data_IF_764621545931
#
_entry.id   IF_764621545931
#
_cell.length_a   1.000
_cell.length_b   1.000
_cell.length_c   1.000
_cell.angle_alpha   90.00
_cell.angle_beta   90.00
_cell.angle_gamma   90.00
#
_symmetry.space_group_name_H-M   'P 1'
#
loop_
_entity.id
_entity.type
_entity.pdbx_description
1 polymer ?
#
# COMPACT_ATOMS: atom_id res chain seq x y z
N UNK A 1 -24.44 13.29 6.50
CA UNK A 1 -23.49 12.82 4.61
C UNK A 1 -22.21 12.20 5.74
N UNK A 2 -21.22 11.41 5.48
CA UNK A 2 -20.10 11.03 6.03
C UNK A 2 -19.43 11.84 5.44
N UNK A 3 -18.69 12.22 6.20
CA UNK A 3 -17.25 13.14 5.45
C UNK A 3 -16.33 12.17 4.57
N UNK A 4 -15.39 13.13 3.89
CA UNK A 4 -13.76 12.00 3.35
C UNK A 4 -13.41 11.90 4.23
N UNK A 5 -12.67 10.80 4.48
CA UNK A 5 -11.19 10.47 5.24
C UNK A 5 -10.37 11.74 5.09
N UNK A 6 -9.97 11.42 6.38
CA UNK A 6 -8.53 12.75 5.90
C UNK A 6 -7.43 11.57 5.71
N UNK A 7 -7.06 10.79 5.04
CA UNK A 7 -5.93 9.70 5.66
C UNK A 7 -6.29 8.55 4.81
N UNK A 8 -6.42 8.20 3.46
CA UNK A 8 -6.42 6.65 2.90
C UNK A 8 -5.30 5.54 2.94
N UNK A 9 -4.84 4.30 3.81
CA UNK A 9 -4.36 3.73 3.92
C UNK A 9 -4.40 2.50 3.16
N UNK A 10 -3.63 1.96 2.52
CA UNK A 10 -3.19 1.02 2.02
C UNK A 10 -2.59 -0.32 1.87
N UNK A 11 -2.89 -1.73 2.29
CA UNK A 11 -1.73 -2.35 2.22
C UNK A 11 -1.15 -2.59 0.55
N UNK A 12 -0.08 -3.85 0.91
CA UNK A 12 0.69 -4.06 -1.06
C UNK A 12 0.03 -5.09 -0.90
N UNK A 13 0.51 -5.81 -0.58
CA UNK A 13 -0.14 -7.55 -0.98
C UNK A 13 -1.33 -8.08 -1.22
N UNK A 14 -1.94 -8.72 -1.94
CA UNK A 14 -3.18 -8.85 -2.54
C UNK A 14 -3.89 -7.41 -2.49
N UNK A 15 -3.83 -6.45 -2.07
CA UNK A 15 -4.45 -5.16 -2.30
C UNK A 15 -4.08 -4.02 -3.53
N UNK A 16 -2.71 -3.84 -3.82
CA UNK A 16 -1.85 -3.34 -4.62
C UNK A 16 -1.79 -4.60 -5.96
N UNK A 17 -1.37 -5.60 -5.80
CA UNK A 17 -0.87 -6.59 -7.04
C UNK A 17 -1.46 -7.98 -6.32
N UNK A 18 -1.68 -8.83 -6.67
CA UNK A 18 -2.33 -9.94 -6.81
C UNK A 18 -1.30 -11.42 -6.25
N UNK A 19 -0.36 -11.37 -5.26
CA UNK A 19 0.53 -11.72 -4.77
C UNK A 19 1.32 -11.65 -3.23
N UNK A 20 1.91 -12.41 -3.01
CA UNK A 20 2.77 -11.48 -2.01
C UNK A 20 4.34 -11.78 -2.33
N UNK A 21 4.83 -10.15 -2.18
CA UNK A 21 5.69 -9.54 -2.94
C UNK A 21 7.21 -11.12 -2.38
N UNK A 22 7.32 -11.54 -1.12
CA UNK A 22 8.34 -11.87 -0.53
C UNK A 22 8.62 -13.75 -1.11
N UNK A 23 7.16 -14.14 -1.51
CA UNK A 23 6.77 -15.51 -1.34
C UNK A 23 6.79 -16.00 -3.22
N UNK A 24 6.07 -15.03 -4.15
CA UNK A 24 5.75 -15.59 -5.55
C UNK A 24 6.08 -15.09 -6.46
N UNK A 25 7.65 -14.25 -6.19
CA UNK A 25 8.24 -13.59 -7.28
C UNK A 25 9.52 -13.13 -6.41
N UNK A 26 10.38 -13.45 -7.40
CA UNK A 26 11.78 -12.89 -7.52
C UNK A 26 12.80 -11.80 -7.74
N UNK A 27 12.73 -10.67 -6.83
CA UNK A 27 13.06 -9.57 -7.03
C UNK A 27 14.65 -9.69 -7.45
N UNK A 28 15.63 -9.16 -7.71
CA UNK A 28 15.01 -7.21 -8.29
C UNK A 28 13.93 -7.69 -9.56
N UNK A 29 13.46 -6.38 -9.87
CA UNK A 29 12.51 -6.04 -10.84
C UNK A 29 13.02 -5.54 -11.91
N UNK A 30 12.88 -5.26 -13.03
CA UNK A 30 13.47 -4.22 -14.16
C UNK A 30 12.09 -4.29 -14.73
N UNK A 31 12.00 -2.22 -15.35
CA UNK A 31 10.83 -2.74 -16.53
C UNK A 31 11.69 -2.63 -17.98
N UNK A 32 10.81 -3.38 -18.96
CA UNK A 32 11.40 -3.50 -20.08
C UNK A 32 10.48 -2.19 -21.06
N UNK A 33 11.52 -2.72 -22.51
CA UNK A 33 11.37 -1.72 -23.20
C UNK A 33 9.85 -1.20 -23.57
N UNK A 34 9.05 -2.26 -23.49
CA UNK A 34 7.36 -2.05 -23.52
C UNK A 34 6.81 -1.72 -22.49
N UNK A 35 7.59 -1.35 -21.68
CA UNK A 35 6.53 -1.32 -20.12
C UNK A 35 5.96 -2.09 -19.36
N UNK A 36 6.41 -3.58 -19.56
CA UNK A 36 5.91 -4.51 -18.60
C UNK A 36 7.05 -4.66 -17.55
N UNK A 37 6.88 -4.77 -16.31
CA UNK A 37 7.23 -4.90 -15.20
C UNK A 37 7.74 -6.63 -15.20
N UNK A 38 8.88 -7.32 -15.08
CA UNK A 38 9.29 -8.56 -14.71
C UNK A 38 10.13 -8.44 -13.31
N UNK A 39 10.17 -9.79 -12.91
CA UNK A 39 11.12 -10.47 -12.09
C UNK A 39 12.75 -10.60 -12.80
N UNK A 40 13.74 -11.31 -11.88
CA UNK A 40 14.91 -11.92 -12.07
C UNK A 40 14.34 -13.17 -13.01
N UNK A 41 13.16 -14.11 -13.04
CA UNK A 41 12.93 -14.86 -13.68
C UNK A 41 12.13 -14.94 -15.04
N UNK A 42 11.88 -13.40 -15.33
CA UNK A 42 11.06 -13.11 -15.95
C UNK A 42 9.75 -13.03 -16.14
N UNK A 43 9.21 -13.21 -14.80
CA UNK A 43 7.76 -13.51 -14.33
C UNK A 43 7.13 -11.74 -14.47
N UNK A 44 6.51 -11.66 -15.22
CA UNK A 44 5.55 -10.51 -15.63
C UNK A 44 4.56 -10.43 -14.32
N UNK A 45 4.53 -8.80 -13.82
CA UNK A 45 4.30 -8.85 -13.10
C UNK A 45 3.44 -7.52 -13.07
N UNK A 46 1.66 -7.63 -12.30
CA UNK A 46 1.05 -6.59 -12.86
C UNK A 46 0.26 -5.96 -11.50
N UNK A 47 -0.13 -4.62 -11.41
CA UNK A 47 -1.32 -4.59 -10.83
C UNK A 47 -2.76 -5.16 -10.70
N UNK A 48 -3.63 -4.97 -9.72
CA UNK A 48 -4.82 -4.92 -9.93
C UNK A 48 -4.96 -3.71 -10.75
N UNK A 49 -6.21 -3.96 -11.88
CA UNK A 49 -5.92 -3.27 -12.99
C UNK A 49 -6.79 -1.72 -12.87
N UNK A 50 -7.22 -1.29 -11.83
CA UNK A 50 -7.90 -0.33 -11.34
C UNK A 50 -7.03 0.71 -10.26
N UNK A 51 -5.85 -0.17 -9.82
CA UNK A 51 -5.17 0.80 -9.02
C UNK A 51 -5.06 1.50 -9.44
N UNK A 52 -4.17 2.71 -10.58
CA UNK A 52 -3.82 3.85 -10.93
C UNK A 52 -5.10 4.60 -10.87
N UNK A 53 -6.26 4.33 -11.17
CA UNK A 53 -7.16 5.05 -11.13
C UNK A 53 -8.20 4.95 -9.72
N UNK A 54 -8.01 4.20 -8.61
CA UNK A 54 -8.36 4.29 -7.36
C UNK A 54 -7.31 5.55 -6.97
N UNK A 55 -6.04 5.13 -6.78
CA UNK A 55 -5.21 6.17 -5.97
C UNK A 55 -5.69 7.75 -6.68
N UNK A 56 -5.87 7.88 -7.81
CA UNK A 56 -6.05 9.35 -8.77
C UNK A 56 -7.01 9.74 -8.14
N UNK A 57 -8.02 8.89 -8.14
CA UNK A 57 -9.29 9.07 -7.07
C UNK A 57 -9.00 9.96 -5.83
N UNK A 58 -8.59 9.31 -4.89
CA UNK A 58 -8.14 10.10 -3.80
C UNK A 58 -7.13 11.36 -3.96
N UNK A 59 -6.29 11.27 -5.06
CA UNK A 59 -5.79 12.62 -5.18
C UNK A 59 -6.71 13.85 -5.48
N UNK A 60 -7.42 13.33 -6.48
CA UNK A 60 -8.30 14.00 -6.69
C UNK A 60 -9.51 14.86 -6.19
N UNK A 61 -9.59 14.10 -4.95
CA UNK A 61 -10.41 14.43 -3.86
C UNK A 61 -10.05 15.30 -2.74
N UNK A 62 -8.25 15.16 -2.95
CA UNK A 62 -7.68 15.82 -1.81
C UNK A 62 -7.43 14.85 -0.95
N UNK A 63 -7.50 13.72 -0.79
CA UNK A 63 -7.23 12.71 0.21
C UNK A 63 -6.01 12.44 0.18
N UNK A 64 -4.80 12.16 1.19
CA UNK A 64 -3.46 12.16 0.85
C UNK A 64 -3.71 10.76 1.14
N UNK A 65 -2.83 9.83 0.70
CA UNK A 65 -2.52 8.16 0.39
C UNK A 65 -1.44 7.90 1.24
N UNK A 66 -1.18 6.84 1.77
CA UNK A 66 -0.03 5.59 2.92
C UNK A 66 -0.24 4.80 2.80
N UNK A 67 1.03 3.55 1.93
CA UNK A 67 1.15 2.88 2.56
C UNK A 67 1.83 1.79 3.80
N UNK A 68 0.88 0.63 4.09
CA UNK A 68 1.59 -0.18 5.70
C UNK A 68 1.55 -1.57 5.08
N UNK A 69 2.57 -2.05 5.03
CA UNK A 69 2.80 -3.67 5.12
C UNK A 69 3.94 -4.12 5.50
N UNK A 70 3.37 -5.41 6.02
CA UNK A 70 4.07 -6.25 6.66
C UNK A 70 5.33 -7.08 6.37
N UNK A 71 5.62 -6.90 4.84
CA UNK A 71 6.51 -7.96 4.12
C UNK A 71 8.06 -7.47 4.64
N UNK A 72 8.99 -9.35 4.61
CA UNK A 72 9.86 -8.66 4.48
C UNK A 72 10.41 -8.55 3.28
N UNK A 73 10.48 -8.51 2.59
CA UNK A 73 10.70 -8.40 1.26
C UNK A 73 10.41 -6.72 0.83
N UNK A 74 10.80 -5.96 1.77
CA UNK A 74 11.01 -4.34 1.33
C UNK A 74 12.07 -3.56 0.45
N UNK A 75 12.82 -4.06 0.33
CA UNK A 75 13.48 -3.59 -1.16
C UNK A 75 12.62 -3.78 -2.53
N UNK A 76 12.21 -4.92 -2.57
CA UNK A 76 10.98 -5.50 -3.89
C UNK A 76 10.07 -4.60 -3.44
N UNK A 77 9.34 -4.60 -2.26
CA UNK A 77 8.06 -4.01 -2.79
C UNK A 77 7.97 -2.27 -2.95
N UNK A 78 9.53 -1.65 -2.54
CA UNK A 78 9.14 -0.50 -2.63
C UNK A 78 10.02 0.02 -4.56
N UNK A 79 10.65 -1.03 -4.96
CA UNK A 79 10.75 -1.21 -6.13
C UNK A 79 9.84 -1.07 -6.81
N UNK A 80 8.73 -2.04 -6.67
CA UNK A 80 7.79 -1.75 -7.53
C UNK A 80 6.96 -1.27 -7.93
N UNK A 81 6.87 0.06 -6.35
CA UNK A 81 6.05 1.19 -6.03
C UNK A 81 6.84 1.89 -7.21
N UNK A 82 7.92 2.02 -7.42
CA UNK A 82 9.13 2.53 -8.08
C UNK A 82 8.67 2.52 -9.18
N UNK A 83 8.50 1.64 -9.96
CA UNK A 83 8.53 1.05 -11.59
C UNK A 83 7.16 1.21 -12.30
N UNK A 84 6.26 1.29 -10.84
CA UNK A 84 4.63 1.66 -11.82
C UNK A 84 4.31 2.67 -10.89
N UNK A 85 5.53 3.49 -11.34
CA UNK A 85 5.15 5.03 -10.98
C UNK A 85 4.15 5.18 -9.59
N UNK A 86 3.99 4.64 -8.85
CA UNK A 86 2.83 4.47 -7.64
C UNK A 86 3.30 5.55 -6.60
N UNK A 87 5.05 5.78 -6.19
CA UNK A 87 5.24 6.82 -5.22
C UNK A 87 4.68 7.91 -4.75
N UNK A 88 4.18 8.60 -6.38
CA UNK A 88 3.85 9.60 -6.23
C UNK A 88 2.65 10.29 -5.29
N UNK A 89 1.53 8.82 -5.52
CA UNK A 89 0.45 8.75 -4.50
C UNK A 89 0.76 9.16 -3.18
N UNK A 90 2.12 7.98 -2.70
CA UNK A 90 2.08 7.57 -1.37
C UNK A 90 2.88 9.05 -0.30
N UNK A 91 2.20 10.00 0.38
CA UNK A 91 2.63 10.63 1.54
C UNK A 91 3.53 9.94 2.54
N UNK A 92 3.07 8.94 2.73
CA UNK A 92 4.07 7.90 3.56
C UNK A 92 4.11 6.65 3.31
N UNK A 93 4.91 5.87 3.84
CA UNK A 93 5.06 4.02 4.03
C UNK A 93 5.57 3.54 4.54
N UNK A 94 5.04 2.76 5.08
CA UNK A 94 5.17 1.86 6.38
C UNK A 94 5.79 0.33 5.96
N UNK A 95 6.76 0.26 5.33
CA UNK A 95 6.89 -0.94 4.94
C UNK A 95 7.82 -2.23 5.49
N UNK A 96 7.84 -3.11 6.63
CA UNK A 96 7.96 -3.45 7.04
C UNK A 96 7.86 -5.03 7.96
N UNK A 97 8.17 -5.64 8.53
CA UNK A 97 8.02 -6.89 9.19
C UNK A 97 7.55 -6.46 10.51
N UNK A 98 6.01 -6.63 11.04
CA UNK A 98 5.61 -5.88 12.37
C UNK A 98 4.09 -5.87 12.81
N UNK A 99 3.47 -5.67 13.76
CA UNK A 99 2.32 -5.55 13.76
C UNK A 99 1.75 -4.26 13.26
N UNK A 100 0.79 -4.13 12.61
CA UNK A 100 -0.24 -3.03 11.78
C UNK A 100 -0.16 -1.95 12.52
N UNK A 101 -0.70 -2.32 14.22
CA UNK A 101 -0.66 -1.20 14.81
C UNK A 101 0.48 -0.39 14.76
N UNK A 102 1.50 -0.88 15.08
CA UNK A 102 2.42 -0.37 14.61
C UNK A 102 2.86 0.41 13.29
N UNK A 103 2.63 0.33 12.63
CA UNK A 103 2.33 0.81 11.33
C UNK A 103 1.55 2.04 11.68
N UNK A 104 0.14 2.29 11.66
CA UNK A 104 -0.69 2.85 12.08
C UNK A 104 0.33 4.26 13.15
N UNK A 105 0.40 3.79 14.66
CA UNK A 105 0.76 4.50 15.42
C UNK A 105 2.08 5.41 14.70
N UNK A 106 2.60 4.84 13.96
CA UNK A 106 3.85 6.08 13.20
C UNK A 106 3.79 6.74 11.98
N UNK A 107 2.32 6.34 11.06
CA UNK A 107 1.60 6.96 10.31
C UNK A 107 0.51 8.23 10.91
N UNK A 108 -0.03 8.38 12.34
CA UNK A 108 -0.16 8.99 12.55
C UNK A 108 0.44 9.82 13.36
N UNK A 109 1.69 9.23 14.27
CA UNK A 109 2.77 10.39 14.50
C UNK A 109 3.45 11.65 13.21
N UNK A 110 3.39 11.16 12.26
CA UNK A 110 3.92 11.64 11.05
C UNK A 110 3.32 12.70 10.03
N UNK A 111 1.80 12.10 10.23
CA UNK A 111 0.55 12.91 9.50
C UNK A 111 -0.29 13.85 9.93
N UNK A 112 -0.33 13.45 11.60
CA UNK A 112 -1.36 14.39 12.62
C UNK A 112 -2.35 13.97 12.89
N UNK A 113 -3.02 13.04 11.89
CA UNK A 113 -4.13 12.48 11.64
C UNK A 113 -4.81 11.60 12.42
N UNK A 114 -6.28 12.15 13.29
CA UNK A 114 -6.43 11.15 14.24
C UNK A 114 -7.33 9.37 13.57
N UNK A 115 -7.29 8.31 13.94
CA UNK A 115 -7.15 7.05 13.86
C UNK A 115 -8.54 6.99 13.01
N UNK A 116 -9.29 8.12 13.50
CA UNK A 116 -11.01 7.45 13.55
C UNK A 116 -11.28 8.61 12.71
N UNK A 117 -10.27 9.14 11.79
CA UNK A 117 -10.11 10.26 10.02
C UNK A 117 -9.71 9.05 9.29
N UNK A 118 -9.09 8.30 9.49
CA UNK A 118 -8.27 7.34 8.03
C UNK A 118 -9.39 6.02 7.75
N UNK A 119 -9.16 5.61 6.86
CA UNK A 119 -9.47 4.78 6.17
C UNK A 119 -8.56 3.72 6.06
N UNK A 120 -8.73 1.95 5.90
CA UNK A 120 -8.20 1.41 5.40
C UNK A 120 -8.20 -0.01 4.63
N UNK A 121 -7.65 -0.39 3.66
CA UNK A 121 -7.71 -1.14 2.99
C UNK A 121 -6.63 -2.54 2.86
N UNK A 122 -7.39 -3.58 3.17
CA UNK A 122 -6.41 -4.54 3.18
C UNK A 122 -7.19 -6.10 3.31
N UNK A 123 -6.42 -6.99 3.01
CA UNK A 123 -7.20 -8.22 2.14
C UNK A 123 -7.25 -9.24 3.50
N UNK A 124 -6.31 -8.77 4.43
CA UNK A 124 -5.87 -10.09 6.05
C UNK A 124 -6.89 -9.20 6.74
N UNK A 125 -7.56 -10.05 7.29
CA UNK A 125 -8.99 -9.75 8.20
C UNK A 125 -8.47 -10.00 9.64
N UNK A 126 -6.95 -10.45 9.68
CA UNK A 126 -6.23 -9.86 10.88
C UNK A 126 -5.74 -8.78 11.09
N UNK A 127 -5.41 -8.09 9.85
CA UNK A 127 -5.07 -6.84 10.35
C UNK A 127 -6.11 -5.66 10.32
N UNK A 128 -7.14 -5.97 9.80
CA UNK A 128 -8.51 -5.61 9.76
C UNK A 128 -8.78 -5.25 11.18
N UNK A 129 -8.77 -6.44 11.97
CA UNK A 129 -9.24 -6.65 13.42
C UNK A 129 -8.15 -5.89 14.24
N UNK A 130 -6.90 -5.90 14.16
CA UNK A 130 -5.83 -4.93 15.19
C UNK A 130 -6.30 -3.46 14.60
N UNK A 131 -6.01 -2.98 13.62
CA UNK A 131 -6.21 -1.79 13.54
C UNK A 131 -7.66 -0.99 13.70
N UNK A 132 -8.56 -1.56 13.69
CA UNK A 132 -10.04 -1.44 13.97
C UNK A 132 -9.91 -0.89 15.92
N UNK A 133 -9.10 -1.57 15.91
CA UNK A 133 -9.21 -1.24 17.83
C UNK A 133 -8.98 0.27 17.90
N UNK A 134 -8.38 0.75 17.05
CA UNK A 134 -7.57 2.07 17.46
C UNK A 134 -8.68 3.24 16.83
N UNK A 135 -9.65 2.50 16.04
CA UNK A 135 -11.17 3.52 15.87
C UNK A 135 -10.84 3.38 14.13
N UNK A 136 -10.02 3.01 13.80
CA UNK A 136 -10.08 3.43 11.78
C UNK A 136 -10.86 2.73 11.23
N UNK A 137 -11.63 3.23 10.05
CA UNK A 137 -12.50 2.59 9.60
C UNK A 137 -11.65 1.61 8.40
N UNK A 138 -12.92 0.86 7.97
CA UNK A 138 -12.15 -0.21 7.24
C UNK A 138 -13.49 -0.82 6.32
#
# INVERSE_FOLDING_TARGET
MAGLPELAVFDLDYTLWPFWVDTHVDPPFHKRSDGTVQDRRGQTIQLYPEVPEVLERFRSLGVPVAAASRTGEIKGAKQLLELFDLVRYFVHQEIYPGSKVTHFERLQQKTGVPFSQMIFFDDEMRNIVDVSKLGTEW
#
